data_IF_911460240843
#
_entry.id   IF_911460240843
#
_cell.length_a   1.000
_cell.length_b   1.000
_cell.length_c   1.000
_cell.angle_alpha   90.00
_cell.angle_beta   90.00
_cell.angle_gamma   90.00
#
_symmetry.space_group_name_H-M   'P 1'
#
loop_
_entity.id
_entity.type
_entity.pdbx_description
1 polymer ?
#
# COMPACT_ATOMS: atom_id res chain seq x y z
N UNK A 1 -7.54 18.27 5.47
CA UNK A 1 -5.83 18.35 5.38
C UNK A 1 -5.37 17.30 5.42
N UNK A 2 -5.10 16.18 6.73
CA UNK A 2 -4.22 14.95 6.87
C UNK A 2 -3.96 14.23 5.75
N UNK A 3 -5.57 13.96 5.44
CA UNK A 3 -5.88 12.56 4.43
C UNK A 3 -5.35 13.60 2.70
N UNK A 4 -5.15 15.08 2.35
CA UNK A 4 -4.68 15.30 1.42
C UNK A 4 -3.23 15.24 1.57
N UNK A 5 -2.45 15.97 2.36
CA UNK A 5 -1.15 15.47 2.71
C UNK A 5 -0.29 14.20 2.78
N UNK A 6 -1.28 13.18 3.23
CA UNK A 6 -1.22 11.75 3.50
C UNK A 6 -1.07 11.15 1.52
N UNK A 7 -1.94 11.43 1.22
CA UNK A 7 -2.75 11.42 -0.86
C UNK A 7 -1.08 11.78 -1.25
N UNK A 8 -0.46 12.66 -0.90
CA UNK A 8 0.61 13.61 -1.53
C UNK A 8 1.84 12.37 -1.32
N UNK A 9 1.97 12.57 0.19
CA UNK A 9 2.95 11.65 0.50
C UNK A 9 3.08 10.35 -0.19
N UNK A 10 1.97 9.86 -0.15
CA UNK A 10 1.74 8.35 -0.70
C UNK A 10 2.33 8.38 -2.12
N UNK A 11 1.76 9.67 -2.94
CA UNK A 11 2.13 9.87 -4.66
C UNK A 11 3.77 9.81 -4.48
N UNK A 12 4.56 10.60 -3.85
CA UNK A 12 5.64 10.77 -3.57
C UNK A 12 6.28 9.26 -3.20
N UNK A 13 6.12 8.50 -2.22
CA UNK A 13 6.47 7.69 -2.18
C UNK A 13 6.39 6.63 -3.54
N UNK A 14 5.30 6.03 -3.83
CA UNK A 14 5.13 5.72 -4.78
C UNK A 14 5.98 5.72 -6.73
N UNK A 15 5.96 6.93 -6.62
CA UNK A 15 7.45 7.56 -7.87
C UNK A 15 8.69 7.67 -7.04
N UNK A 16 9.24 7.56 -6.41
CA UNK A 16 10.62 6.79 -5.81
C UNK A 16 10.18 5.97 -5.92
N UNK A 17 9.63 4.86 -5.31
CA UNK A 17 10.14 3.26 -5.55
C UNK A 17 10.19 2.32 -6.89
N UNK A 18 9.09 3.00 -7.59
CA UNK A 18 9.17 2.88 -9.23
C UNK A 18 10.53 3.42 -10.29
N UNK A 19 11.41 4.32 -9.56
CA UNK A 19 12.45 5.00 -10.23
C UNK A 19 13.83 3.89 -9.98
N UNK A 20 13.37 3.03 -8.76
CA UNK A 20 15.22 2.25 -8.81
C UNK A 20 15.59 3.14 -7.45
N UNK A 21 14.67 4.23 -7.02
CA UNK A 21 15.36 5.67 -6.21
C UNK A 21 14.58 5.02 -4.60
N UNK A 22 14.39 3.87 -4.37
CA UNK A 22 13.45 3.39 -3.29
C UNK A 22 14.23 4.65 -2.51
N UNK A 23 13.05 4.96 -1.34
CA UNK A 23 13.29 5.10 0.15
C UNK A 23 14.58 5.01 1.07
N UNK A 24 14.43 3.90 0.84
CA UNK A 24 15.82 2.92 1.29
C UNK A 24 17.33 3.53 0.97
N UNK A 25 17.31 4.07 -0.24
CA UNK A 25 18.65 4.61 -0.92
C UNK A 25 19.08 5.87 -0.49
N UNK A 26 18.26 6.89 0.26
CA UNK A 26 18.76 8.14 0.44
C UNK A 26 18.88 8.12 1.96
N UNK A 27 19.55 8.55 2.67
CA UNK A 27 19.77 8.27 4.46
C UNK A 27 18.82 9.66 4.63
N UNK A 28 17.99 8.98 5.54
CA UNK A 28 16.92 9.92 6.42
C UNK A 28 15.92 10.28 5.54
N UNK A 29 15.61 9.36 4.50
CA UNK A 29 14.32 9.61 3.61
C UNK A 29 13.11 8.50 4.30
N UNK A 30 13.50 7.29 4.46
CA UNK A 30 13.39 6.31 5.03
C UNK A 30 12.38 7.13 6.99
N UNK A 31 13.31 7.31 7.52
CA UNK A 31 13.07 7.90 8.37
C UNK A 31 11.66 9.00 8.88
N UNK A 32 12.12 10.13 7.88
CA UNK A 32 11.40 11.15 7.43
C UNK A 32 9.62 10.41 7.33
N UNK A 33 9.73 9.60 6.10
CA UNK A 33 8.63 8.83 5.50
C UNK A 33 8.04 8.21 6.97
N UNK A 34 8.59 7.38 7.37
CA UNK A 34 7.93 7.07 9.08
C UNK A 34 7.60 7.68 10.20
N UNK A 35 7.91 9.20 10.22
CA UNK A 35 7.48 10.01 10.97
C UNK A 35 6.13 10.42 10.38
N UNK A 36 6.24 10.44 8.87
CA UNK A 36 5.15 11.45 8.50
C UNK A 36 4.20 10.51 8.48
N UNK A 37 4.26 9.42 8.28
CA UNK A 37 3.30 8.02 7.98
C UNK A 37 2.46 8.11 9.56
N UNK A 38 3.44 8.11 10.45
CA UNK A 38 3.14 7.71 12.00
C UNK A 38 2.17 8.93 12.32
N UNK A 39 2.53 10.35 12.16
CA UNK A 39 1.18 10.97 12.25
C UNK A 39 -0.12 11.26 11.03
N UNK A 40 -0.15 11.12 10.07
CA UNK A 40 -0.70 11.22 9.06
C UNK A 40 -1.72 10.28 8.63
N UNK A 41 -1.62 8.92 9.13
CA UNK A 41 -2.04 7.68 8.22
C UNK A 41 -3.18 7.99 9.11
N UNK A 42 -4.50 7.35 8.51
CA UNK A 42 -5.51 7.28 9.06
C UNK A 42 -5.80 5.66 9.65
N UNK A 43 -6.78 6.33 10.85
CA UNK A 43 -6.55 5.56 11.88
C UNK A 43 -8.28 4.80 11.86
N UNK A 44 -7.97 3.75 12.11
CA UNK A 44 -9.55 2.52 12.07
C UNK A 44 -9.66 1.80 10.65
N UNK A 45 -10.94 1.55 10.38
CA UNK A 45 -11.53 1.07 9.07
C UNK A 45 -11.54 2.21 7.96
N UNK A 46 -10.71 2.17 7.06
CA UNK A 46 -10.87 3.24 5.92
C UNK A 46 -11.08 2.39 4.57
N UNK A 47 -11.72 2.80 3.44
CA UNK A 47 -12.01 2.59 2.52
C UNK A 47 -11.13 3.09 1.49
N UNK A 48 -10.25 1.80 1.15
CA UNK A 48 -9.21 1.99 -0.31
C UNK A 48 -9.93 1.62 -1.28
N UNK A 49 -8.75 1.93 -2.62
CA UNK A 49 -8.92 1.13 -4.02
C UNK A 49 -7.41 -0.06 -4.04
N UNK A 50 -8.00 -0.93 -4.50
CA UNK A 50 -7.25 -2.10 -4.12
C UNK A 50 -7.38 -2.72 -5.52
N UNK A 51 -6.54 -2.54 -6.80
CA UNK A 51 -6.70 -3.18 -7.95
C UNK A 51 -8.09 -2.58 -8.57
N UNK A 52 -8.58 -1.59 -8.51
CA UNK A 52 -10.04 -0.95 -8.68
C UNK A 52 -10.68 -1.24 -8.32
N UNK A 53 -10.77 -2.01 -7.35
CA UNK A 53 -12.17 -2.56 -6.27
C UNK A 53 -11.97 -1.75 -4.78
N UNK A 54 -12.60 -1.38 -4.40
CA UNK A 54 -13.16 -0.62 -3.09
C UNK A 54 -13.12 -1.86 -1.74
N UNK A 55 -12.02 -1.64 -1.25
CA UNK A 55 -11.82 -2.51 -0.11
C UNK A 55 -11.83 -1.88 1.23
N UNK A 56 -13.10 -2.05 2.59
CA UNK A 56 -12.53 -1.80 3.85
C UNK A 56 -11.17 -2.26 4.39
N UNK A 57 -10.34 -1.51 5.00
CA UNK A 57 -9.01 -1.85 5.49
C UNK A 57 -8.60 -1.35 7.23
N UNK A 58 -8.61 -2.65 8.13
CA UNK A 58 -8.34 -1.59 9.41
C UNK A 58 -6.61 -1.14 9.31
N UNK A 59 -6.52 -0.17 9.68
CA UNK A 59 -5.05 0.82 9.39
C UNK A 59 -4.51 -0.06 10.51
N UNK A 60 -5.24 -0.27 11.76
CA UNK A 60 -3.95 -1.31 12.65
C UNK A 60 -3.35 -2.65 11.67
N UNK A 61 -3.71 -3.35 10.68
CA UNK A 61 -3.64 -4.53 10.39
C UNK A 61 -2.33 -4.53 9.87
N UNK A 62 -1.25 -4.57 10.43
CA UNK A 62 0.62 -4.56 10.42
C UNK A 62 0.97 -5.45 10.00
N UNK A 63 1.27 -6.37 8.97
CA UNK A 63 1.76 -5.13 7.90
C UNK A 63 0.89 -5.02 6.71
N UNK A 64 -0.29 -5.83 6.71
CA UNK A 64 -0.96 -6.24 5.51
C UNK A 64 -1.91 -4.45 4.83
N UNK A 65 -2.32 -4.10 5.78
CA UNK A 65 -3.26 -3.00 6.09
C UNK A 65 -2.34 -1.94 5.53
N UNK A 66 -1.48 -1.72 6.49
CA UNK A 66 -0.15 -0.25 5.69
C UNK A 66 0.12 -0.93 4.24
N UNK A 67 0.25 -1.87 4.19
CA UNK A 67 0.65 -2.21 2.48
C UNK A 67 -0.82 -1.51 1.34
N UNK A 68 -1.87 -2.09 1.69
CA UNK A 68 -3.32 -1.87 1.02
C UNK A 68 -3.40 -0.38 1.05
N UNK A 69 -2.95 0.03 2.17
CA UNK A 69 -3.55 1.80 2.19
C UNK A 69 -2.64 2.82 1.17
N UNK A 70 -1.16 2.53 1.50
CA UNK A 70 -0.03 3.33 0.94
C UNK A 70 -0.25 2.67 -0.72
N UNK A 71 -0.55 1.40 -0.93
CA UNK A 71 0.25 0.93 -2.36
C UNK A 71 -0.82 0.88 -3.01
N UNK A 72 -1.87 0.38 -2.34
CA UNK A 72 -3.12 -0.22 -2.89
C UNK A 72 -3.09 -1.96 -3.11
N UNK A 73 -2.58 -2.67 -2.98
CA UNK A 73 -1.73 -4.15 -2.88
C UNK A 73 -0.56 -4.55 -1.62
N UNK A 74 -0.31 -5.99 -1.87
CA UNK A 74 -0.09 -6.22 -0.88
C UNK A 74 1.38 -7.14 -1.61
N UNK A 75 2.17 -7.41 -1.13
CA UNK A 75 3.31 -8.55 -1.87
C UNK A 75 2.91 -8.53 -3.63
N UNK A 76 3.59 -7.31 -4.12
CA UNK A 76 2.89 -7.10 -5.68
C UNK A 76 3.55 -8.49 -6.62
N UNK A 77 5.00 -9.13 -6.01
CA UNK A 77 5.33 -10.10 -7.18
C UNK A 77 4.30 -11.26 -6.94
N UNK A 78 3.99 -11.53 -5.84
CA UNK A 78 3.41 -12.74 -5.16
C UNK A 78 2.02 -12.67 -5.65
N UNK A 79 1.64 -11.91 -5.78
CA UNK A 79 0.11 -11.46 -6.25
C UNK A 79 0.27 -11.30 -7.66
N UNK A 80 1.05 -10.96 -8.50
CA UNK A 80 1.14 -11.38 -9.99
C UNK A 80 0.89 -12.79 -10.25
N UNK A 81 1.96 -13.30 -9.40
CA UNK A 81 2.17 -15.01 -9.92
C UNK A 81 0.88 -15.37 -9.54
N UNK A 82 0.29 -15.61 -8.36
CA UNK A 82 -0.53 -15.83 -8.45
C UNK A 82 -1.96 -16.13 -9.16
N UNK A 83 -2.06 -14.41 -9.60
CA UNK A 83 -3.12 -14.22 -10.52
C UNK A 83 -2.61 -14.24 -12.03
N UNK A 84 -1.26 -14.75 -12.05
CA UNK A 84 -1.18 -15.84 -13.45
C UNK A 84 -1.32 -16.93 -13.77
N UNK A 85 -1.76 -17.77 -12.67
CA UNK A 85 -2.22 -19.29 -12.47
C UNK A 85 -3.98 -19.10 -12.28
N UNK A 86 -4.53 -18.03 -12.39
CA UNK A 86 -5.75 -18.12 -12.33
C UNK A 86 -6.06 -17.73 -13.56
N UNK A 87 -7.46 -18.70 -13.62
CA UNK A 87 -7.95 -18.71 -15.35
C UNK A 87 -9.50 -18.74 -15.04
N UNK A 88 -10.43 -18.06 -16.06
CA UNK A 88 -11.84 -18.07 -16.19
C UNK A 88 -12.63 -19.22 -15.66
N UNK A 89 -13.61 -19.17 -14.72
CA UNK A 89 -14.03 -19.91 -14.36
C UNK A 89 -13.11 -20.98 -12.78
N UNK A 90 -11.83 -20.76 -12.95
CA UNK A 90 -11.47 -20.91 -11.37
C UNK A 90 -12.46 -20.64 -10.31
N UNK A 91 -12.36 -21.05 -9.28
CA UNK A 91 -13.01 -20.87 -7.67
C UNK A 91 -11.33 -20.70 -6.72
N UNK A 92 -11.38 -19.61 -6.28
CA UNK A 92 -10.46 -19.30 -5.54
C UNK A 92 -10.78 -20.00 -3.81
N UNK A 93 -10.04 -20.40 -3.25
CA UNK A 93 -10.57 -20.93 -1.57
C UNK A 93 -9.45 -20.33 -1.10
N UNK A 94 -9.42 -19.37 0.19
CA UNK A 94 -8.60 -19.44 1.34
C UNK A 94 -8.53 -20.30 2.08
N UNK A 95 -7.83 -21.18 2.88
CA UNK A 95 -7.96 -22.44 3.56
C UNK A 95 -7.30 -21.70 4.74
#
# INVERSE_FOLDING_TARGET
MKNSIFQLLRRLGHWLAGRGLGLAKMPLAMSAYEYFYSKLAPEGVVLVDVRGQKMYVNAADEPLGRSLITTGGYEKTETEIFRSLLRPGMTVVDI
#
